data_IF_134329632084
#
_entry.id   IF_134329632084
#
_cell.length_a   1.000
_cell.length_b   1.000
_cell.length_c   1.000
_cell.angle_alpha   90.00
_cell.angle_beta   90.00
_cell.angle_gamma   90.00
#
_symmetry.space_group_name_H-M   'P 1'
#
loop_
_entity.id
_entity.type
_entity.pdbx_description
1 polymer ?
#
# COMPACT_ATOMS: atom_id res chain seq x y z
N UNK A 1 -91.39 12.37 28.51
CA UNK A 1 -90.25 14.06 28.45
C UNK A 1 -88.92 12.80 28.36
N UNK A 2 -88.08 12.82 27.81
CA UNK A 2 -86.95 11.76 28.18
C UNK A 2 -85.59 12.09 26.99
N UNK A 3 -84.92 12.84 27.01
CA UNK A 3 -83.50 13.65 26.49
C UNK A 3 -82.78 12.55 26.25
N UNK A 4 -82.29 13.02 24.95
CA UNK A 4 -81.22 11.59 24.20
C UNK A 4 -79.67 12.56 24.00
N UNK A 5 -78.90 12.33 25.09
CA UNK A 5 -78.11 12.74 24.98
C UNK A 5 -76.62 11.85 23.45
N UNK A 6 -76.91 12.62 23.00
CA UNK A 6 -75.71 11.72 21.63
C UNK A 6 -74.33 12.45 22.05
N UNK A 7 -73.62 10.97 22.39
CA UNK A 7 -72.47 11.09 22.75
C UNK A 7 -71.33 11.45 21.03
N UNK A 8 -70.40 12.18 20.88
CA UNK A 8 -69.53 12.33 19.67
C UNK A 8 -68.15 11.88 19.73
N UNK A 9 -68.26 10.56 19.55
CA UNK A 9 -67.09 9.67 19.64
C UNK A 9 -65.49 10.51 18.21
N UNK A 10 -64.56 11.29 18.44
CA UNK A 10 -63.73 12.15 17.99
C UNK A 10 -62.70 10.57 18.10
N UNK A 11 -62.80 10.21 16.81
CA UNK A 11 -61.64 9.10 16.33
C UNK A 11 -60.48 9.98 15.98
N UNK A 12 -58.98 10.01 16.82
CA UNK A 12 -57.85 10.43 16.36
C UNK A 12 -57.05 9.43 15.86
N UNK A 13 -56.83 9.68 14.96
CA UNK A 13 -56.37 9.15 13.43
C UNK A 13 -55.05 9.69 13.82
N UNK A 14 -54.08 8.55 14.91
CA UNK A 14 -52.12 8.77 14.75
C UNK A 14 -51.96 8.24 13.85
N UNK A 15 -52.06 9.17 12.29
CA UNK A 15 -50.93 8.73 11.25
C UNK A 15 -49.53 8.56 11.72
N UNK A 16 -48.92 7.17 12.23
CA UNK A 16 -47.45 6.80 11.75
C UNK A 16 -46.70 6.85 10.86
N UNK A 17 -46.04 7.65 10.24
CA UNK A 17 -45.32 8.23 9.16
C UNK A 17 -43.88 7.29 9.41
N UNK A 18 -44.42 5.80 9.39
CA UNK A 18 -42.90 4.91 8.98
C UNK A 18 -41.64 5.50 7.86
N UNK A 19 -41.06 6.80 8.43
CA UNK A 19 -39.82 6.81 7.90
C UNK A 19 -38.91 5.60 7.01
N UNK A 20 -39.39 4.89 6.08
CA UNK A 20 -38.58 4.42 5.51
C UNK A 20 -37.15 4.99 5.26
N UNK A 21 -36.28 4.25 6.32
CA UNK A 21 -34.74 4.09 5.90
C UNK A 21 -34.39 3.21 4.74
N UNK A 22 -34.04 3.60 3.53
CA UNK A 22 -33.71 2.51 2.72
C UNK A 22 -31.99 2.25 3.13
N UNK A 23 -32.77 0.77 3.40
CA UNK A 23 -31.53 0.05 3.82
C UNK A 23 -30.24 -0.05 2.83
N UNK A 24 -29.33 0.66 2.25
CA UNK A 24 -28.66 0.16 1.41
C UNK A 24 -28.56 -1.69 1.39
N UNK A 25 -28.86 -2.37 0.53
CA UNK A 25 -28.45 -3.99 0.22
C UNK A 25 -26.82 -3.65 0.35
N UNK A 26 -26.43 -4.52 2.14
CA UNK A 26 -24.58 -4.44 1.96
C UNK A 26 -24.43 -5.46 0.60
N UNK A 27 -22.96 -4.56 0.38
CA UNK A 27 -22.51 -4.89 -1.37
C UNK A 27 -21.13 -6.14 -0.56
N UNK A 28 -21.11 -7.33 -0.95
CA UNK A 28 -19.68 -8.06 -0.72
C UNK A 28 -19.05 -7.58 -1.86
N UNK A 29 -17.52 -7.24 -1.35
CA UNK A 29 -16.98 -7.27 -2.82
C UNK A 29 -15.56 -7.71 -2.32
N UNK A 30 -14.79 -8.49 -3.69
CA UNK A 30 -13.34 -9.23 -3.19
C UNK A 30 -12.56 -8.42 -4.48
N UNK A 31 -11.51 -8.09 -3.44
CA UNK A 31 -10.33 -7.80 -4.21
C UNK A 31 -8.99 -8.45 -3.51
N UNK A 32 -7.74 -8.45 -4.45
CA UNK A 32 -6.79 -9.37 -4.05
C UNK A 32 -5.49 -8.15 -4.91
N UNK A 33 -4.50 -8.92 -4.44
CA UNK A 33 -2.94 -8.02 -4.89
C UNK A 33 -1.96 -7.71 -3.89
N UNK A 34 -1.34 -6.45 -4.17
CA UNK A 34 0.35 -6.22 -2.75
C UNK A 34 -0.66 -6.52 -1.62
N UNK A 35 0.52 -6.94 -1.04
CA UNK A 35 0.50 -7.94 0.22
C UNK A 35 1.36 -6.36 1.29
N UNK A 36 1.70 -5.02 0.22
CA UNK A 36 2.26 -3.87 0.80
C UNK A 36 0.96 -3.09 1.81
N UNK A 37 -0.27 -2.92 1.21
CA UNK A 37 -1.70 -2.52 1.45
C UNK A 37 -2.27 -3.10 2.44
N UNK A 38 -1.98 -4.77 2.54
CA UNK A 38 -2.60 -5.74 3.41
C UNK A 38 -3.43 -4.93 4.85
N UNK A 39 -2.23 -4.87 5.58
CA UNK A 39 -2.38 -4.33 7.10
C UNK A 39 -3.48 -3.47 7.32
N UNK A 40 -2.76 -2.54 6.49
CA UNK A 40 -4.55 -1.02 6.30
C UNK A 40 -6.04 -1.65 5.36
N UNK A 41 -5.54 -2.66 4.49
CA UNK A 41 -7.02 -2.98 3.94
C UNK A 41 -7.54 -3.73 5.05
N UNK A 42 -6.92 -4.54 5.57
CA UNK A 42 -7.37 -5.18 6.49
C UNK A 42 -8.53 -4.80 7.73
N UNK A 43 -7.80 -3.39 8.33
CA UNK A 43 -8.40 -2.82 9.01
C UNK A 43 -9.72 -1.80 8.77
N UNK A 44 -9.45 -1.28 6.70
CA UNK A 44 -10.18 -0.35 6.69
C UNK A 44 -12.04 -1.06 6.48
N UNK A 45 -11.10 -2.21 5.86
CA UNK A 45 -12.20 -3.71 5.54
C UNK A 45 -13.49 -4.08 7.26
N UNK A 46 -13.01 -3.99 8.00
CA UNK A 46 -13.45 -4.06 8.93
C UNK A 46 -14.37 -2.86 9.51
N UNK A 47 -13.91 -2.38 9.79
CA UNK A 47 -14.53 -0.46 10.13
C UNK A 47 -15.11 -0.34 9.16
N UNK A 48 -15.58 -0.23 7.77
CA UNK A 48 -16.39 -0.24 6.55
C UNK A 48 -17.31 -0.99 6.68
N UNK A 49 -16.90 -2.25 7.43
CA UNK A 49 -18.31 -3.13 7.49
C UNK A 49 -19.07 -3.13 8.50
N UNK A 50 -18.30 -2.59 9.42
CA UNK A 50 -19.36 -1.95 10.76
C UNK A 50 -19.91 -0.46 10.71
N UNK A 51 -19.68 0.23 9.65
CA UNK A 51 -20.24 1.57 9.14
C UNK A 51 -21.34 1.46 8.26
N UNK A 52 -21.18 0.52 7.69
CA UNK A 52 -22.36 0.15 6.14
C UNK A 52 -22.73 -1.07 6.23
N UNK A 53 -21.84 -2.39 6.74
CA UNK A 53 -22.88 -3.73 6.66
C UNK A 53 -22.03 -3.94 5.88
N UNK A 54 -21.47 -4.03 4.36
CA UNK A 54 -20.63 -4.28 3.60
C UNK A 54 -19.20 -5.30 3.74
N UNK A 55 -19.36 -5.90 3.12
CA UNK A 55 -17.72 -6.61 3.82
C UNK A 55 -16.80 -6.61 2.64
N UNK A 56 -16.16 -6.11 3.12
CA UNK A 56 -14.58 -6.49 1.92
C UNK A 56 -13.55 -7.55 2.25
N UNK A 57 -13.97 -8.46 1.14
CA UNK A 57 -12.89 -9.43 1.13
C UNK A 57 -11.02 -8.95 0.25
N UNK A 58 -10.30 -8.72 0.80
CA UNK A 58 -8.90 -8.33 0.34
C UNK A 58 -7.98 -9.74 0.76
N UNK A 59 -7.79 -10.33 -0.67
CA UNK A 59 -6.15 -11.21 -0.57
C UNK A 59 -5.03 -10.53 -1.48
N UNK A 60 -3.97 -10.56 0.32
CA UNK A 60 -3.04 -10.20 -0.41
C UNK A 60 -2.05 -11.74 -0.95
N UNK A 61 -1.90 -11.28 -2.25
CA UNK A 61 -1.27 -12.58 -3.30
C UNK A 61 0.13 -11.88 -4.06
N UNK A 62 -0.08 -10.73 -4.28
CA UNK A 62 1.65 -10.21 -4.47
C UNK A 62 0.94 -9.18 -5.85
N UNK A 63 1.41 -7.90 -5.85
CA UNK A 63 1.23 -7.54 -7.02
C UNK A 63 0.58 -7.86 -8.26
N UNK A 64 1.65 -8.46 -9.08
CA UNK A 64 1.18 -9.37 -10.28
C UNK A 64 0.17 -10.18 -10.01
N UNK A 65 -0.15 -10.94 -8.96
CA UNK A 65 -1.48 -12.06 -8.85
C UNK A 65 -2.80 -11.22 -9.10
N UNK A 66 -2.86 -9.75 -8.48
CA UNK A 66 -4.00 -9.02 -8.08
C UNK A 66 -4.33 -8.45 -9.47
N UNK A 67 -3.07 -7.96 -10.42
CA UNK A 67 -3.23 -7.57 -11.92
C UNK A 67 -3.86 -8.94 -12.67
N UNK A 68 -3.24 -9.88 -12.52
CA UNK A 68 -3.76 -10.80 -13.47
C UNK A 68 -5.56 -10.88 -13.03
N UNK A 69 -5.82 -11.30 -11.25
CA UNK A 69 -7.04 -11.47 -11.29
C UNK A 69 -7.53 -10.35 -11.59
N UNK A 70 -7.49 -9.05 -11.88
CA UNK A 70 -8.64 -7.80 -12.53
C UNK A 70 -8.63 -8.28 -14.04
N UNK A 71 -7.90 -8.30 -14.27
CA UNK A 71 -7.94 -8.79 -15.80
C UNK A 71 -8.65 -10.10 -16.41
N UNK A 72 -8.63 -10.71 -15.34
CA UNK A 72 -9.45 -12.01 -15.40
C UNK A 72 -10.72 -11.97 -15.27
N UNK A 73 -11.15 -10.90 -14.42
CA UNK A 73 -12.30 -10.72 -13.97
C UNK A 73 -12.88 -11.11 -12.78
N UNK A 74 -11.84 -11.65 -12.17
CA UNK A 74 -12.26 -13.06 -10.99
C UNK A 74 -12.82 -12.02 -9.28
N UNK A 75 -12.14 -10.74 -9.59
CA UNK A 75 -12.30 -9.78 -8.51
C UNK A 75 -13.24 -8.57 -8.72
N UNK A 76 -13.37 -8.09 -8.06
CA UNK A 76 -13.95 -6.29 -8.34
C UNK A 76 -13.42 -5.68 -8.23
N UNK A 77 -11.56 -5.57 -7.86
CA UNK A 77 -10.55 -4.71 -8.08
C UNK A 77 -9.53 -5.53 -7.48
N UNK A 78 -8.54 -4.52 -8.29
CA UNK A 78 -7.27 -5.01 -8.13
C UNK A 78 -6.35 -4.10 -7.09
N UNK A 79 -5.05 -4.75 -6.83
CA UNK A 79 -3.93 -3.56 -6.16
C UNK A 79 -2.90 -4.02 -6.52
N UNK A 80 -2.09 -2.78 -6.65
CA UNK A 80 -0.17 -3.30 -6.76
C UNK A 80 0.16 -2.00 -6.70
N UNK A 81 1.55 -2.50 -6.16
CA UNK A 81 2.26 -0.92 -5.78
C UNK A 81 3.51 -0.26 -6.82
N UNK A 82 3.44 -1.44 -7.74
CA UNK A 82 3.65 -1.46 -9.26
C UNK A 82 2.48 -0.55 -10.02
N UNK A 83 2.78 0.41 -10.61
CA UNK A 83 1.60 1.48 -11.74
C UNK A 83 1.52 0.38 -12.41
N UNK A 84 0.88 0.46 -13.39
CA UNK A 84 0.45 -0.62 -14.69
C UNK A 84 0.70 0.87 -15.51
N UNK A 85 0.85 0.42 -16.55
CA UNK A 85 1.13 1.52 -18.00
C UNK A 85 -0.03 1.92 -18.38
N UNK A 86 0.26 2.70 -18.58
CA UNK A 86 -1.54 3.36 -19.24
C UNK A 86 -1.92 2.83 -20.99
N UNK A 87 -0.58 1.98 -21.21
CA UNK A 87 -1.27 1.46 -22.33
C UNK A 87 -1.68 0.02 -22.32
N UNK A 88 -1.86 -0.58 -20.82
CA UNK A 88 -1.89 -1.68 -20.29
C UNK A 88 -3.31 -1.23 -19.68
N UNK A 89 -3.70 -0.24 -19.32
CA UNK A 89 -4.87 0.16 -18.49
C UNK A 89 -5.77 0.30 -19.71
N UNK A 90 -5.83 0.83 -20.76
CA UNK A 90 -6.23 1.23 -21.81
C UNK A 90 -6.66 -0.31 -22.57
N UNK A 91 -5.54 -1.00 -22.80
CA UNK A 91 -5.73 -2.40 -23.49
C UNK A 91 -6.79 -3.13 -22.80
N UNK A 92 -6.89 -2.93 -21.45
CA UNK A 92 -7.50 -3.89 -20.45
C UNK A 92 -8.57 -2.82 -20.03
N UNK A 93 -9.43 -1.71 -20.32
CA UNK A 93 -10.25 -1.02 -20.08
C UNK A 93 -10.44 -0.93 -18.58
N UNK A 94 -8.81 -0.50 -17.68
CA UNK A 94 -8.99 -0.59 -16.42
C UNK A 94 -8.77 0.78 -16.14
N UNK A 95 -8.51 1.46 -14.68
CA UNK A 95 -8.21 2.84 -14.33
C UNK A 95 -7.61 2.15 -13.22
N UNK A 96 -6.54 3.07 -12.96
CA UNK A 96 -6.00 3.21 -11.94
C UNK A 96 -5.91 4.42 -11.13
N UNK A 97 -5.89 3.79 -9.32
CA UNK A 97 -5.82 4.95 -8.86
C UNK A 97 -5.00 5.06 -7.49
N UNK A 98 -4.53 5.91 -6.80
CA UNK A 98 -3.29 5.62 -5.87
C UNK A 98 -4.10 5.79 -4.02
N UNK A 99 -3.96 4.61 -3.01
CA UNK A 99 -4.84 4.62 -1.86
C UNK A 99 -3.90 5.17 -0.89
N UNK A 100 -2.75 4.86 -0.14
CA UNK A 100 -2.28 5.36 0.56
C UNK A 100 -0.14 4.88 0.38
N UNK A 101 0.40 6.13 1.01
CA UNK A 101 1.55 6.09 0.55
C UNK A 101 2.38 5.48 2.21
N UNK A 102 3.46 4.28 1.74
CA UNK A 102 3.88 4.12 2.86
C UNK A 102 5.54 3.69 2.67
N UNK A 103 6.95 3.03 2.84
CA UNK A 103 7.74 3.17 3.25
C UNK A 103 8.74 1.48 3.48
N UNK A 104 9.12 0.84 2.42
CA UNK A 104 10.03 -0.58 1.75
C UNK A 104 11.26 -0.42 3.08
N UNK A 105 11.19 -0.86 3.99
CA UNK A 105 12.50 -0.62 5.15
C UNK A 105 13.51 -1.95 4.87
N UNK A 106 15.12 -1.57 5.31
CA UNK A 106 15.60 -2.68 5.42
C UNK A 106 15.61 -3.23 7.01
N UNK A 107 14.86 -4.78 6.95
CA UNK A 107 14.43 -5.36 8.61
C UNK A 107 16.04 -6.51 8.44
N UNK A 108 16.69 -6.51 9.41
CA UNK A 108 17.61 -7.09 10.05
C UNK A 108 17.52 -7.98 11.08
N UNK A 109 18.30 -8.99 11.35
CA UNK A 109 18.18 -9.94 12.28
C UNK A 109 19.99 -10.23 13.09
N UNK A 110 19.83 -9.28 13.59
CA UNK A 110 21.61 -8.96 13.94
C UNK A 110 21.61 -8.98 15.74
N UNK A 111 22.17 -9.68 16.69
CA UNK A 111 22.05 -9.53 17.68
C UNK A 111 22.54 -8.49 18.28
N UNK A 112 21.98 -7.50 19.24
CA UNK A 112 22.50 -6.40 19.95
C UNK A 112 22.55 -4.63 19.40
N UNK A 113 21.79 -5.32 18.05
CA UNK A 113 21.32 -4.36 17.12
C UNK A 113 19.99 -3.57 17.26
N UNK A 114 19.58 -2.48 17.52
CA UNK A 114 18.08 -2.01 18.14
C UNK A 114 17.69 -1.47 16.56
N UNK A 115 16.22 -1.23 16.68
CA UNK A 115 16.11 -0.42 14.88
C UNK A 115 16.75 0.72 15.35
N UNK A 116 16.95 1.41 13.75
CA UNK A 116 17.52 2.63 13.91
C UNK A 116 18.87 2.81 14.44
N UNK A 117 19.54 2.29 14.89
CA UNK A 117 21.04 2.04 15.45
C UNK A 117 22.15 1.55 14.27
N UNK A 118 21.64 1.22 13.24
CA UNK A 118 22.23 0.55 11.67
C UNK A 118 21.78 1.62 11.00
N UNK A 119 23.08 2.23 10.13
CA UNK A 119 22.17 3.03 8.99
C UNK A 119 23.18 2.61 7.50
N UNK A 120 22.97 2.08 6.69
CA UNK A 120 22.85 2.23 4.63
C UNK A 120 22.67 3.11 4.11
N UNK A 121 23.91 3.49 3.17
CA UNK A 121 23.65 4.03 1.70
C UNK A 121 22.64 2.94 0.30
N UNK A 122 22.07 3.75 -0.04
CA UNK A 122 22.42 3.31 -1.51
C UNK A 122 22.94 1.86 -1.98
N UNK A 123 23.99 2.36 -2.35
CA UNK A 123 25.72 2.01 -3.10
C UNK A 123 25.66 0.35 -2.06
N UNK A 124 25.37 0.64 -0.66
CA UNK A 124 25.80 -0.33 -0.13
C UNK A 124 24.98 -1.47 0.13
N UNK A 125 23.69 -0.58 -0.11
CA UNK A 125 22.35 -2.01 -0.31
C UNK A 125 22.29 -2.42 -1.47
N UNK A 126 22.77 -1.99 -2.85
CA UNK A 126 22.74 -2.26 -4.23
C UNK A 126 24.47 -3.59 -3.95
N UNK A 127 24.84 -3.33 -3.17
CA UNK A 127 26.44 -4.47 -3.11
C UNK A 127 26.15 -5.46 -2.27
N UNK A 128 25.20 -5.13 -1.20
CA UNK A 128 24.81 -6.74 -1.06
C UNK A 128 23.77 -7.68 -1.21
N UNK A 129 23.09 -6.54 -2.19
CA UNK A 129 21.75 -7.39 -2.87
C UNK A 129 22.56 -8.18 -3.91
N UNK A 130 23.75 -7.69 -4.78
CA UNK A 130 24.58 -7.87 -5.38
C UNK A 130 25.30 -9.31 -5.42
N UNK A 131 25.37 -9.45 -4.05
CA UNK A 131 26.07 -10.31 -3.13
C UNK A 131 28.00 -10.10 -3.27
N UNK A 132 28.74 -8.82 -3.40
CA UNK A 132 29.15 -8.15 -3.43
C UNK A 132 30.08 -8.18 -2.06
N UNK A 133 29.41 -7.03 -1.29
CA UNK A 133 28.87 -7.06 0.52
C UNK A 133 28.45 -8.69 1.23
N UNK A 134 29.44 -9.39 1.64
CA UNK A 134 28.70 -10.44 1.97
C UNK A 134 29.20 -10.78 3.47
N UNK A 135 29.96 -9.81 4.13
CA UNK A 135 29.70 -9.77 6.21
C UNK A 135 29.34 -8.46 6.38
N UNK A 136 28.35 -8.59 7.48
CA UNK A 136 28.06 -7.58 8.50
C UNK A 136 29.33 -6.42 9.18
N UNK A 137 30.09 -7.31 9.05
CA UNK A 137 32.14 -5.88 9.46
C UNK A 137 32.63 -5.58 8.08
N UNK A 138 32.07 -5.67 6.83
CA UNK A 138 32.57 -4.77 5.56
C UNK A 138 32.86 -3.48 5.92
N UNK A 139 34.13 -3.06 5.47
CA UNK A 139 34.39 -1.94 5.99
C UNK A 139 33.70 -0.55 5.47
N UNK A 140 33.03 -0.94 4.18
CA UNK A 140 31.16 0.03 3.39
C UNK A 140 30.43 0.14 4.79
N UNK A 141 30.19 -0.74 5.11
CA UNK A 141 28.98 -0.79 6.09
C UNK A 141 29.18 -0.12 7.78
N UNK A 142 30.89 -0.39 8.50
CA UNK A 142 31.74 -0.10 9.12
C UNK A 142 31.61 1.72 9.14
N UNK A 143 32.01 1.85 8.18
CA UNK A 143 32.15 3.51 7.82
C UNK A 143 31.25 4.28 7.87
N UNK A 144 30.09 3.89 7.61
CA UNK A 144 28.49 4.47 8.03
C UNK A 144 28.19 3.86 9.33
N UNK A 145 28.89 3.61 9.88
CA UNK A 145 28.18 3.43 11.40
C UNK A 145 29.73 3.43 12.25
N UNK A 146 29.79 4.59 12.65
CA UNK A 146 30.99 4.81 13.57
C UNK A 146 30.75 4.48 14.92
N UNK A 147 31.39 3.56 16.05
CA UNK A 147 31.17 3.03 16.95
C UNK A 147 30.47 2.18 17.15
N UNK A 148 29.47 1.35 16.32
CA UNK A 148 28.37 0.50 15.97
C UNK A 148 29.53 -0.65 16.26
N UNK A 149 29.10 -2.04 17.06
CA UNK A 149 30.17 -3.41 16.96
C UNK A 149 29.15 -4.40 15.87
N UNK A 150 29.61 -4.19 14.66
CA UNK A 150 29.50 -5.06 13.79
C UNK A 150 29.94 -6.45 14.12
N UNK A 151 28.91 -7.50 13.74
CA UNK A 151 29.27 -9.17 14.14
C UNK A 151 30.38 -9.50 12.27
N UNK A 152 31.05 -10.10 12.90
CA UNK A 152 31.47 -10.97 11.88
C UNK A 152 31.22 -12.15 11.11
N UNK A 153 29.98 -12.14 10.99
CA UNK A 153 29.15 -12.95 10.39
C UNK A 153 28.16 -12.64 8.77
N UNK A 154 28.08 -13.47 8.00
CA UNK A 154 27.59 -13.71 6.59
C UNK A 154 26.67 -12.70 6.62
N UNK A 155 26.43 -11.96 5.88
CA UNK A 155 24.62 -11.65 5.35
C UNK A 155 23.79 -12.51 4.38
N UNK A 156 22.84 -12.95 5.14
CA UNK A 156 21.93 -14.03 5.01
C UNK A 156 20.58 -12.58 4.16
N UNK A 157 21.07 -13.08 2.51
CA UNK A 157 20.04 -11.57 1.63
C UNK A 157 18.72 -12.69 2.02
N UNK A 158 17.56 -11.72 1.82
CA UNK A 158 16.06 -12.41 2.07
C UNK A 158 15.28 -11.52 0.82
N UNK A 159 14.93 -12.07 -0.16
CA UNK A 159 14.23 -11.55 -1.09
C UNK A 159 12.76 -11.83 -1.19
N UNK A 160 12.03 -11.49 -2.06
CA UNK A 160 10.45 -11.99 -2.97
C UNK A 160 10.69 -12.98 -3.58
N UNK A 161 9.48 -13.73 -3.49
CA UNK A 161 9.27 -15.02 -4.23
C UNK A 161 8.67 -15.00 -5.42
N UNK A 162 7.95 -14.10 -4.84
CA UNK A 162 6.32 -13.78 -5.97
C UNK A 162 6.54 -12.78 -6.64
N UNK A 163 5.81 -12.39 -7.67
CA UNK A 163 5.70 -10.91 -8.14
C UNK A 163 5.02 -10.01 -8.00
N UNK A 164 5.94 -8.95 -6.96
CA UNK A 164 5.62 -8.23 -5.75
C UNK A 164 5.99 -6.90 -6.57
N UNK A 165 5.25 -5.78 -6.25
CA UNK A 165 4.95 -4.72 -6.21
C UNK A 165 5.92 -3.86 -5.05
N UNK A 166 6.46 -4.66 -3.74
CA UNK A 166 7.13 -4.28 -2.69
C UNK A 166 8.21 -4.59 -3.77
N UNK A 167 8.93 -5.71 -4.40
CA UNK A 167 9.87 -5.68 -5.13
C UNK A 167 10.40 -4.97 -6.23
N UNK A 168 9.35 -4.76 -6.76
CA UNK A 168 9.25 -3.29 -7.77
C UNK A 168 9.59 -2.02 -7.21
N UNK A 169 8.88 -1.24 -6.10
CA UNK A 169 9.17 -0.15 -5.26
C UNK A 169 10.95 -0.29 -4.77
N UNK A 170 11.52 -1.37 -4.41
CA UNK A 170 12.85 -1.52 -3.86
C UNK A 170 13.60 -1.51 -5.38
N UNK A 171 13.84 -2.51 -6.10
CA UNK A 171 14.77 -2.68 -7.17
C UNK A 171 14.33 -0.72 -8.54
N UNK A 172 13.29 -0.04 -8.02
CA UNK A 172 13.32 0.94 -8.29
C UNK A 172 14.14 1.51 -7.73
N UNK A 173 14.27 1.87 -6.26
CA UNK A 173 15.09 2.55 -5.85
C UNK A 173 16.78 2.03 -5.90
N UNK A 174 16.89 0.76 -6.27
CA UNK A 174 18.21 0.44 -6.06
C UNK A 174 18.99 0.53 -7.73
N UNK A 175 17.85 0.35 -8.26
CA UNK A 175 18.68 0.92 -10.20
C UNK A 175 19.00 2.67 -9.81
N UNK A 176 18.49 3.63 -8.93
CA UNK A 176 18.50 5.07 -8.85
C UNK A 176 19.91 4.93 -8.24
N UNK A 177 20.50 4.17 -7.36
CA UNK A 177 21.94 4.68 -6.10
C UNK A 177 22.76 4.07 -6.94
N UNK A 178 23.04 2.53 -7.33
CA UNK A 178 23.72 1.58 -8.01
C UNK A 178 23.46 1.59 -9.15
N UNK A 179 24.93 2.14 -9.63
CA UNK A 179 24.64 1.49 -11.29
C UNK A 179 25.04 0.18 -11.93
N UNK A 180 25.65 -0.80 -10.74
CA UNK A 180 26.05 -2.24 -11.56
C UNK A 180 24.31 -2.97 -11.05
N UNK A 181 23.95 -2.23 -10.55
CA UNK A 181 22.41 -2.93 -10.29
C UNK A 181 21.75 -2.43 -11.07
N UNK A 182 21.62 -1.32 -11.82
CA UNK A 182 20.84 -0.88 -12.67
C UNK A 182 21.29 -1.62 -13.96
N UNK A 183 22.04 -1.60 -14.62
CA UNK A 183 23.09 -2.19 -15.66
C UNK A 183 22.67 -3.96 -15.53
N UNK A 184 22.65 -4.41 -14.64
CA UNK A 184 22.77 -6.13 -14.20
C UNK A 184 21.57 -6.66 -14.21
N UNK A 185 20.56 -5.98 -13.28
CA UNK A 185 19.28 -6.28 -12.99
C UNK A 185 18.44 -5.64 -13.49
N UNK A 186 18.55 -4.30 -12.80
CA UNK A 186 17.41 -2.90 -13.37
C UNK A 186 16.30 -3.37 -12.25
N UNK A 187 14.83 -2.61 -12.67
CA UNK A 187 13.63 -2.66 -11.80
C UNK A 187 12.46 -4.14 -12.23
N UNK A 188 12.11 -4.13 -11.29
CA UNK A 188 10.74 -5.22 -11.73
C UNK A 188 9.93 -5.65 -10.39
N UNK A 189 8.72 -6.29 -10.90
CA UNK A 189 8.27 -7.29 -9.60
C UNK A 189 8.53 -8.26 -9.69
N UNK A 190 9.38 -8.76 -10.80
CA UNK A 190 10.41 -10.00 -10.56
C UNK A 190 11.13 -9.46 -11.45
N UNK A 191 12.88 -9.87 -10.29
CA UNK A 191 13.88 -9.78 -11.40
C UNK A 191 15.21 -11.16 -10.73
N UNK A 192 15.90 -11.36 -12.01
CA UNK A 192 16.90 -12.40 -11.73
C UNK A 192 17.82 -11.82 -10.66
N UNK A 193 17.41 -12.33 -9.05
CA UNK A 193 18.08 -11.78 -8.11
C UNK A 193 19.44 -12.57 -8.00
N UNK A 194 20.54 -12.52 -7.92
CA UNK A 194 21.64 -12.99 -8.00
C UNK A 194 22.27 -14.03 -6.57
N UNK A 195 21.38 -13.40 -5.22
CA UNK A 195 21.42 -14.06 -3.99
C UNK A 195 20.05 -13.99 -3.64
N UNK A 196 19.83 -14.88 -2.23
CA UNK A 196 19.04 -14.30 -1.59
C UNK A 196 18.06 -15.89 -1.10
N UNK A 197 17.31 -16.21 -0.26
CA UNK A 197 16.22 -16.61 -0.12
C UNK A 197 15.09 -16.37 -0.27
N UNK A 198 13.82 -16.70 -0.99
CA UNK A 198 12.52 -15.88 -0.95
C UNK A 198 11.66 -16.58 -0.56
N UNK A 199 10.89 -15.42 -0.03
CA UNK A 199 9.85 -15.67 0.77
C UNK A 199 8.90 -14.93 -0.40
N UNK A 200 7.79 -15.77 0.32
CA UNK A 200 6.62 -14.92 -0.13
C UNK A 200 5.36 -13.97 0.55
N UNK A 201 5.35 -13.07 -0.42
CA UNK A 201 4.40 -11.95 0.50
C UNK A 201 5.69 -11.73 1.46
N UNK A 202 5.12 -9.95 2.06
CA UNK A 202 5.40 -9.04 3.16
C UNK A 202 6.00 -10.02 4.53
N UNK A 203 4.73 -10.61 4.55
CA UNK A 203 5.05 -11.81 5.37
C UNK A 203 5.79 -12.91 5.75
N UNK A 204 5.94 -13.50 4.55
CA UNK A 204 7.13 -14.60 4.17
C UNK A 204 8.52 -13.71 4.24
N UNK A 205 9.13 -13.00 3.77
CA UNK A 205 9.94 -12.38 3.93
C UNK A 205 10.50 -11.86 5.69
N UNK A 206 9.16 -11.72 6.07
CA UNK A 206 9.17 -11.03 7.39
C UNK A 206 9.66 -11.87 8.50
N UNK A 207 8.86 -13.68 8.22
CA UNK A 207 9.57 -14.89 9.05
C UNK A 207 10.74 -15.27 8.78
N UNK A 208 11.09 -15.14 7.74
CA UNK A 208 12.71 -15.47 7.67
C UNK A 208 13.78 -14.49 7.97
N UNK A 209 13.33 -13.28 7.83
CA UNK A 209 14.30 -12.14 8.71
C UNK A 209 14.15 -12.47 9.95
N UNK A 210 13.00 -12.97 10.60
CA UNK A 210 13.34 -12.91 12.33
C UNK A 210 13.52 -14.77 12.84
N UNK A 211 13.82 -15.27 11.85
CA UNK A 211 13.98 -16.91 12.17
C UNK A 211 15.49 -16.88 11.48
N UNK A 212 15.94 -16.23 10.88
CA UNK A 212 17.35 -16.28 10.39
C UNK A 212 18.49 -15.26 10.21
N UNK A 213 19.51 -15.32 11.67
CA UNK A 213 20.57 -14.60 12.12
C UNK A 213 21.36 -14.32 11.25
N UNK A 214 21.73 -12.88 11.42
CA UNK A 214 22.57 -12.12 10.33
C UNK A 214 21.94 -11.89 8.72
N UNK A 215 20.47 -12.28 8.95
CA UNK A 215 19.90 -11.82 7.28
C UNK A 215 19.57 -10.03 7.37
N UNK A 216 19.03 -9.72 6.14
CA UNK A 216 18.67 -9.14 5.65
C UNK A 216 17.51 -8.73 4.92
N UNK A 217 16.38 -8.50 4.60
CA UNK A 217 15.39 -8.44 4.38
C UNK A 217 14.47 -7.01 3.94
N UNK A 218 14.14 -6.97 3.24
CA UNK A 218 12.89 -5.82 2.60
C UNK A 218 11.44 -6.02 2.56
N UNK A 219 10.81 -5.19 3.51
CA UNK A 219 9.15 -5.23 3.74
C UNK A 219 9.40 -4.21 3.86
N UNK A 220 7.59 -4.03 3.58
CA UNK A 220 6.63 -2.64 3.87
C UNK A 220 6.67 -2.70 5.74
N UNK A 221 7.00 -1.62 6.03
CA UNK A 221 6.87 -0.84 7.26
C UNK A 221 6.32 -0.80 8.62
N UNK A 222 4.82 -1.74 8.15
CA UNK A 222 4.00 -1.71 9.32
C UNK A 222 4.26 -3.54 9.67
N UNK A 223 5.05 -4.40 8.44
CA UNK A 223 5.06 -5.67 8.44
C UNK A 223 6.48 -5.72 9.76
N UNK A 224 7.28 -5.01 9.62
CA UNK A 224 8.41 -4.60 10.47
C UNK A 224 8.22 -4.69 11.30
N UNK A 225 7.42 -3.65 11.91
CA UNK A 225 6.53 -3.51 13.13
C UNK A 225 5.73 -4.21 13.98
N UNK A 226 4.77 -4.79 13.27
CA UNK A 226 3.88 -6.17 13.46
C UNK A 226 4.70 -7.48 13.76
N UNK A 227 5.49 -7.58 13.16
CA UNK A 227 6.68 -8.44 13.88
C UNK A 227 7.88 -8.25 14.68
N UNK A 228 8.06 -7.34 15.05
CA UNK A 228 8.83 -7.02 16.47
C UNK A 228 10.26 -6.98 15.41
N UNK A 229 10.76 -6.64 14.16
CA UNK A 229 11.86 -6.54 13.44
C UNK A 229 12.84 -5.63 13.73
N UNK A 230 13.63 -5.96 13.61
CA UNK A 230 14.58 -4.43 13.94
C UNK A 230 15.34 -4.15 12.63
N UNK A 231 14.86 -2.61 12.00
CA UNK A 231 14.96 -1.66 10.88
C UNK A 231 15.94 -0.88 10.69
N UNK A 232 16.74 -1.22 9.44
CA UNK A 232 17.97 0.15 9.22
C UNK A 232 17.38 1.63 9.31
N UNK A 233 17.92 2.39 9.25
CA UNK A 233 18.54 3.95 8.74
C UNK A 233 18.99 3.85 7.22
N UNK A 234 17.91 4.79 7.05
CA UNK A 234 18.64 4.90 5.36
C UNK A 234 19.10 6.39 4.97
N UNK A 235 20.38 6.38 4.21
CA UNK A 235 20.76 7.41 3.92
C UNK A 235 19.81 8.08 2.68
N UNK A 236 19.29 9.60 2.65
CA UNK A 236 18.82 10.41 1.80
C UNK A 236 19.14 11.10 0.88
N UNK A 237 18.27 11.33 -0.50
CA UNK A 237 19.19 11.86 -1.88
C UNK A 237 20.06 13.07 -0.95
N UNK A 238 19.75 13.89 0.12
CA UNK A 238 20.32 14.83 0.73
C UNK A 238 21.57 14.49 1.32
N UNK A 239 22.10 13.24 1.51
CA UNK A 239 22.96 12.90 2.57
C UNK A 239 22.93 12.51 3.55
N UNK A 240 21.55 12.42 4.27
CA UNK A 240 21.18 12.46 5.75
C UNK A 240 20.72 11.35 6.15
N UNK A 241 20.95 10.33 7.20
CA UNK A 241 21.03 9.27 7.95
C UNK A 241 18.83 9.73 8.16
N UNK A 242 17.94 8.90 7.56
CA UNK A 242 16.84 9.28 7.94
C UNK A 242 16.02 7.93 8.37
N UNK A 243 14.90 7.72 9.33
CA UNK A 243 13.96 6.76 9.92
C UNK A 243 13.11 6.83 9.26
N UNK A 244 12.39 5.58 9.10
CA UNK A 244 10.90 5.02 8.46
C UNK A 244 10.21 5.87 9.71
N UNK A 245 9.30 6.82 9.64
CA UNK A 245 7.84 6.79 9.61
C UNK A 245 7.22 7.53 8.82
N UNK A 246 5.93 7.26 8.82
CA UNK A 246 4.65 8.07 8.56
C UNK A 246 5.40 9.39 7.58
N UNK A 247 5.57 10.41 8.95
CA UNK A 247 6.15 11.75 8.42
C UNK A 247 7.12 11.28 7.19
N UNK A 248 7.95 10.68 7.58
CA UNK A 248 9.39 10.30 6.16
C UNK A 248 8.71 9.97 5.16
N UNK A 249 7.83 9.24 4.85
CA UNK A 249 6.89 8.50 4.06
C UNK A 249 6.09 9.82 3.14
N UNK A 250 5.07 10.46 3.63
CA UNK A 250 4.89 11.73 3.96
C UNK A 250 6.03 12.85 2.84
N UNK A 251 6.64 12.96 3.72
CA UNK A 251 7.98 13.92 3.03
C UNK A 251 8.44 13.67 1.44
N UNK A 252 8.56 12.39 1.21
CA UNK A 252 8.61 11.67 -0.23
C UNK A 252 7.87 12.17 -0.85
N UNK A 253 6.41 12.03 -0.95
CA UNK A 253 5.55 12.54 -1.26
C UNK A 253 5.44 14.07 -2.14
N UNK A 254 6.07 15.08 -1.37
CA UNK A 254 6.14 16.06 -1.30
C UNK A 254 6.11 17.16 -2.38
N UNK A 255 7.28 16.23 -3.36
CA UNK A 255 7.66 17.09 -4.51
C UNK A 255 6.89 16.10 -5.71
N UNK A 256 5.84 15.12 -5.39
CA UNK A 256 5.22 14.60 -6.67
C UNK A 256 4.20 15.67 -7.48
N UNK A 257 3.95 15.69 -8.61
CA UNK A 257 3.13 16.38 -9.66
C UNK A 257 1.93 15.61 -9.31
N UNK A 258 0.90 15.00 -8.73
CA UNK A 258 -0.12 14.44 -9.01
C UNK A 258 -0.77 14.83 -10.45
N UNK A 259 -1.02 16.41 -10.27
CA UNK A 259 -1.76 16.53 -11.61
C UNK A 259 -1.61 15.95 -13.34
N UNK A 260 -0.48 15.57 -13.39
CA UNK A 260 -0.07 14.83 -14.13
C UNK A 260 -0.02 13.33 -14.42
N UNK A 261 -0.22 12.65 -13.29
CA UNK A 261 -0.30 11.49 -13.41
C UNK A 261 -0.49 11.31 -11.59
N UNK A 262 -1.27 10.17 -11.44
CA UNK A 262 -1.53 9.53 -9.98
C UNK A 262 -0.23 8.28 -10.17
N UNK A 263 0.33 7.92 -11.12
CA UNK A 263 1.46 6.99 -10.75
C UNK A 263 3.01 7.70 -10.62
N UNK A 264 2.93 8.25 -9.73
CA UNK A 264 4.56 9.39 -9.21
C UNK A 264 5.42 8.01 -8.56
N UNK A 265 6.20 8.45 -8.99
CA UNK A 265 7.39 7.58 -8.61
C UNK A 265 8.41 8.14 -6.96
N UNK A 266 7.38 7.88 -5.94
CA UNK A 266 8.91 8.39 -4.74
C UNK A 266 9.51 7.56 -4.25
N UNK A 267 10.55 7.37 -4.92
CA UNK A 267 11.72 6.69 -4.86
C UNK A 267 12.99 7.62 -4.70
N UNK A 268 13.42 7.64 -3.77
CA UNK A 268 14.78 8.48 -3.56
C UNK A 268 14.47 10.00 -4.21
N UNK A 269 13.87 10.16 -3.41
CA UNK A 269 13.24 11.70 -3.66
C UNK A 269 13.56 13.00 -3.02
N UNK A 270 14.24 13.99 -3.19
CA UNK A 270 15.06 15.02 -2.37
C UNK A 270 13.81 15.41 -1.77
N UNK A 271 14.31 15.87 -0.08
CA UNK A 271 13.81 16.76 0.51
C UNK A 271 14.30 16.07 1.70
N UNK A 272 13.96 17.24 2.92
CA UNK A 272 13.67 17.19 4.69
C UNK A 272 13.34 15.59 4.96
N UNK A 273 14.03 14.84 5.59
CA UNK A 273 13.56 13.42 6.26
C UNK A 273 12.90 12.93 4.81
N UNK A 274 13.03 13.06 3.53
CA UNK A 274 12.51 12.15 2.66
C UNK A 274 12.70 10.52 2.68
N UNK A 275 12.05 9.79 3.12
CA UNK A 275 12.74 8.04 3.41
C UNK A 275 12.33 7.68 1.51
N UNK A 276 13.80 7.16 1.40
CA UNK A 276 14.27 7.20 0.28
C UNK A 276 13.57 5.89 -0.48
N UNK A 277 12.72 4.86 0.23
CA UNK A 277 12.29 3.79 -0.61
C UNK A 277 10.32 3.68 -0.15
N UNK A 278 10.47 4.99 -0.63
CA UNK A 278 8.61 5.51 -0.53
C UNK A 278 8.03 5.12 -2.41
N UNK A 279 6.67 5.04 -1.56
CA UNK A 279 5.62 4.32 -2.69
C UNK A 279 4.23 4.81 -2.06
N UNK A 280 3.49 5.11 -3.46
CA UNK A 280 1.84 4.55 -3.16
C UNK A 280 1.87 3.40 -3.65
N UNK A 281 0.20 2.85 -3.00
CA UNK A 281 -0.23 1.43 -3.66
C UNK A 281 -1.09 2.15 -4.81
N UNK A 282 -1.84 1.03 -5.56
CA UNK A 282 -2.84 1.37 -6.67
C UNK A 282 -3.95 0.38 -6.46
N UNK A 283 -5.05 1.21 -6.54
CA UNK A 283 -6.34 0.39 -7.24
C UNK A 283 -7.01 0.11 -8.51
N UNK A 284 -6.58 -1.11 -9.17
CA UNK A 284 -6.96 -1.39 -10.54
C UNK A 284 -8.58 -2.01 -10.82
N UNK A 285 -9.56 -0.66 -11.30
CA UNK A 285 -11.09 -1.34 -11.26
C UNK A 285 -11.39 -1.04 -12.97
N UNK A 286 -11.81 -1.30 -13.19
CA UNK A 286 -12.85 -1.31 -14.69
C UNK A 286 -13.52 0.09 -14.77
N UNK A 287 -13.25 0.39 -15.59
CA UNK A 287 -13.83 1.81 -16.33
C UNK A 287 -15.66 1.80 -16.46
N UNK A 288 -15.55 0.52 -17.42
CA UNK A 288 -17.23 0.05 -17.72
C UNK A 288 -17.79 -0.99 -16.58
N UNK A 289 -18.10 -0.73 -15.95
CA UNK A 289 -18.82 -1.71 -14.43
C UNK A 289 -20.24 -2.18 -14.91
N UNK A 290 -19.81 -3.78 -15.33
CA UNK A 290 -20.42 -4.47 -15.56
C UNK A 290 -21.61 -4.92 -14.60
N UNK A 291 -21.65 -4.75 -13.10
CA UNK A 291 -22.07 -4.71 -12.42
C UNK A 291 -22.01 -3.49 -11.47
N UNK A 292 -22.70 -2.56 -11.92
CA UNK A 292 -22.71 -1.03 -11.31
C UNK A 292 -22.44 -0.82 -9.95
N UNK A 293 -23.62 -1.84 -8.97
CA UNK A 293 -23.40 -1.84 -7.70
C UNK A 293 -22.75 -1.83 -7.03
N UNK A 294 -21.40 -3.07 -7.49
CA UNK A 294 -20.23 -3.56 -7.48
C UNK A 294 -19.44 -2.63 -7.29
N UNK A 295 -19.19 -1.83 -8.37
CA UNK A 295 -18.46 -1.00 -9.19
C UNK A 295 -18.70 0.25 -8.00
N UNK A 296 -19.96 0.74 -7.70
CA UNK A 296 -20.13 2.19 -7.05
C UNK A 296 -19.18 1.68 -5.68
N UNK A 297 -19.83 0.87 -4.93
CA UNK A 297 -19.45 -0.07 -3.57
C UNK A 297 -17.96 0.32 -3.76
N UNK A 298 -17.35 -0.35 -4.51
CA UNK A 298 -15.95 -0.27 -4.83
C UNK A 298 -15.38 1.17 -4.69
N UNK A 299 -15.81 2.29 -5.12
CA UNK A 299 -15.73 3.46 -5.24
C UNK A 299 -15.95 4.19 -3.71
N UNK A 300 -17.51 3.73 -3.32
CA UNK A 300 -17.35 4.37 -1.40
C UNK A 300 -17.01 3.85 -1.23
N UNK A 301 -16.03 2.51 -0.76
CA UNK A 301 -15.32 2.13 0.30
C UNK A 301 -13.71 2.92 -0.02
N UNK A 302 -13.30 3.18 -1.40
CA UNK A 302 -11.63 3.98 -1.07
C UNK A 302 -12.46 5.09 -0.81
N UNK A 303 -13.23 5.94 -1.21
CA UNK A 303 -13.94 7.43 -0.76
C UNK A 303 -13.78 7.68 1.03
N UNK A 304 -14.63 6.16 1.46
CA UNK A 304 -14.68 6.31 2.52
C UNK A 304 -13.11 6.17 3.34
N UNK A 305 -12.56 5.45 3.12
CA UNK A 305 -11.39 4.99 3.22
C UNK A 305 -10.35 6.05 3.36
N UNK A 306 -10.56 7.42 1.99
CA UNK A 306 -9.89 8.69 2.34
C UNK A 306 -10.26 9.51 2.83
N UNK A 307 -11.37 9.70 3.74
CA UNK A 307 -12.42 10.43 4.52
C UNK A 307 -12.43 9.86 6.17
N UNK A 308 -12.50 8.54 6.02
CA UNK A 308 -12.57 8.15 7.61
C UNK A 308 -11.68 7.35 7.98
N UNK A 309 -10.51 6.43 6.84
CA UNK A 309 -9.81 5.93 7.05
C UNK A 309 -8.48 6.05 7.28
N UNK A 310 -7.87 7.18 7.24
CA UNK A 310 -6.96 8.52 7.43
C UNK A 310 -6.09 7.78 8.73
N UNK A 311 -6.96 8.11 9.90
CA UNK A 311 -6.29 7.87 11.17
C UNK A 311 -5.59 6.32 11.16
N UNK A 312 -6.93 5.85 10.75
CA UNK A 312 -6.17 4.12 10.68
C UNK A 312 -5.11 3.54 10.04
N UNK A 313 -5.03 4.52 8.72
CA UNK A 313 -3.47 4.48 8.31
C UNK A 313 -2.28 4.87 8.60
N UNK A 314 -2.67 6.23 9.24
CA UNK A 314 -1.85 6.84 10.49
C UNK A 314 -0.79 6.48 11.71
N UNK A 315 -2.38 5.41 12.18
CA UNK A 315 -2.17 4.39 13.20
C UNK A 315 -1.36 3.08 12.93
N UNK A 316 -1.19 2.66 11.90
CA UNK A 316 -0.28 1.68 11.07
C UNK A 316 1.01 2.13 10.21
N UNK A 317 1.18 3.16 10.61
CA UNK A 317 2.19 4.13 10.25
C UNK A 317 2.55 4.56 8.18
N UNK A 318 1.03 4.16 7.93
CA UNK A 318 0.85 5.16 6.53
C UNK A 318 0.39 6.14 6.38
N UNK A 319 1.16 7.22 5.72
CA UNK A 319 0.67 8.57 5.53
C UNK A 319 -0.55 8.57 4.51
N UNK A 320 -1.06 8.91 4.89
CA UNK A 320 -2.49 9.56 3.87
C UNK A 320 -2.05 10.27 2.66
N UNK A 321 -2.87 9.94 1.44
CA UNK A 321 -2.85 11.40 0.56
C UNK A 321 -3.08 12.21 0.86
N UNK A 322 -2.33 13.56 0.13
CA UNK A 322 -2.78 14.69 0.65
C UNK A 322 -4.60 15.07 -0.57
N UNK A 323 -5.25 15.57 0.87
CA UNK A 323 -7.02 16.18 0.34
C UNK A 323 -7.25 16.34 -1.40
N UNK A 324 -6.25 17.48 -1.51
CA UNK A 324 -6.32 18.03 -2.84
C UNK A 324 -5.99 16.63 -4.42
N UNK A 325 -5.34 15.36 -3.97
CA UNK A 325 -5.16 14.69 -4.55
C UNK A 325 -6.23 13.78 -4.27
N UNK A 326 -7.14 13.53 -3.14
CA UNK A 326 -8.26 12.56 -2.97
C UNK A 326 -9.46 13.41 -3.83
N UNK A 327 -9.17 14.50 -3.77
CA UNK A 327 -10.24 15.66 -4.62
C UNK A 327 -9.96 15.13 -6.49
N UNK A 328 -8.96 15.27 -6.78
CA UNK A 328 -8.55 14.90 -8.34
C UNK A 328 -8.85 13.49 -8.60
N UNK A 329 -9.11 12.89 -7.45
CA UNK A 329 -9.53 10.63 -7.59
C UNK A 329 -11.02 11.11 -7.82
N UNK A 330 -11.71 11.58 -6.74
CA UNK A 330 -12.47 11.67 -6.93
C UNK A 330 -13.27 12.32 -8.35
N UNK A 331 -12.63 13.28 -8.78
CA UNK A 331 -13.16 13.75 -10.15
C UNK A 331 -12.61 12.85 -10.92
N UNK A 332 -11.68 12.19 -10.98
CA UNK A 332 -11.25 11.41 -11.90
C UNK A 332 -12.45 10.14 -12.27
N UNK A 333 -12.76 9.89 -10.90
CA UNK A 333 -13.86 8.75 -10.83
C UNK A 333 -15.24 8.96 -11.58
N UNK A 334 -15.65 10.21 -11.57
CA UNK A 334 -16.80 10.40 -12.20
C UNK A 334 -16.72 10.81 -13.46
N UNK A 335 -15.38 11.14 -13.71
CA UNK A 335 -15.17 10.99 -15.01
C UNK A 335 -14.87 9.59 -15.97
N UNK A 336 -14.66 8.88 -15.40
CA UNK A 336 -14.15 7.84 -16.12
C UNK A 336 -14.95 6.52 -15.85
N UNK A 337 -15.67 6.10 -14.27
CA UNK A 337 -15.81 5.06 -13.94
C UNK A 337 -17.19 5.49 -13.96
N UNK A 338 -18.02 4.03 -15.22
CA UNK A 338 -19.94 4.19 -15.80
C UNK A 338 -20.08 2.71 -15.59
N UNK A 339 -21.56 2.94 -15.22
CA UNK A 339 -22.04 1.73 -15.81
C UNK A 339 -22.50 1.62 -17.62
N UNK A 340 -22.87 0.46 -17.36
CA UNK A 340 -23.23 0.02 -18.90
C UNK A 340 -24.14 1.06 -20.20
N UNK A 341 -25.17 1.76 -19.17
CA UNK A 341 -25.47 2.57 -19.75
C UNK A 341 -24.72 4.18 -19.70
N UNK A 342 -23.73 3.86 -19.70
CA UNK A 342 -22.56 5.37 -19.85
C UNK A 342 -22.88 6.57 -18.44
N UNK A 343 -23.35 6.13 -18.03
CA UNK A 343 -23.83 6.91 -16.28
C UNK A 343 -22.63 6.81 -15.41
N UNK A 344 -21.77 7.87 -14.80
CA UNK A 344 -20.82 8.24 -13.90
C UNK A 344 -21.82 7.33 -12.71
N UNK A 345 -20.80 6.44 -12.20
CA UNK A 345 -21.17 5.61 -10.70
C UNK A 345 -20.49 6.43 -9.71
N UNK A 346 -19.84 7.35 -10.20
CA UNK A 346 -19.59 8.25 -8.63
C UNK A 346 -19.93 9.40 -9.07
N UNK A 347 -21.12 10.37 -7.31
CA UNK A 347 -21.48 11.51 -7.88
C UNK A 347 -21.16 12.41 -6.94
#
# INVERSE_FOLDING_TARGET
MTLMRSTVARLLATTFAVSAVSAFAATDLTGAGGTFPAPVYAKWAAEYQQATGSKINYQGIGSSGGVKQIIAKTVDFGASDAPMKEEDLQKNGLFQFPTVIGGVVLAVNLPGIKSGQLTLDGKTVGDIYLGTIKKWNDPAIAKLNPGVKLPETNINVVRRADGSGTSFVFTSYLAKVNEEWNSKIGKGNTVNWPVGLGGKGNDGVAAFVQRLPGSIGYVEYAYAKQNNLTYTRLMDADGKAVAPSETSFSNAAKGADWSKSFAQDLTFQKGTDAWPISSTTFILIYKDQANAAKGAEVLKFFDWAYKSGSKTATALDYAALPDSVTEQIRAAWKANIKDSSGKALYQ
#
